data_IF_662040340389
#
_entry.id   IF_662040340389
#
_cell.length_a   1.000
_cell.length_b   1.000
_cell.length_c   1.000
_cell.angle_alpha   90.00
_cell.angle_beta   90.00
_cell.angle_gamma   90.00
#
_symmetry.space_group_name_H-M   'P 1'
#
loop_
_entity.id
_entity.type
_entity.pdbx_description
1 polymer ?
#
# COMPACT_ATOMS: atom_id res chain seq x y z
N UNK A 1 7.54 -31.20 -30.36
CA UNK A 1 7.81 -31.66 -28.44
C UNK A 1 7.76 -30.14 -27.75
N UNK A 2 7.13 -29.59 -27.15
CA UNK A 2 6.80 -28.51 -26.50
C UNK A 2 7.09 -28.96 -24.73
N UNK A 3 8.27 -28.72 -24.22
CA UNK A 3 8.61 -28.76 -23.10
C UNK A 3 8.32 -27.59 -22.29
N UNK A 4 6.71 -27.65 -21.76
CA UNK A 4 5.54 -27.50 -20.89
C UNK A 4 6.69 -27.88 -19.47
N UNK A 5 7.29 -27.23 -18.83
CA UNK A 5 7.37 -27.49 -17.36
C UNK A 5 6.26 -28.05 -16.58
N UNK A 6 6.39 -28.93 -15.78
CA UNK A 6 4.95 -29.03 -15.23
C UNK A 6 5.43 -28.12 -14.03
N UNK A 7 4.48 -27.07 -13.59
CA UNK A 7 3.94 -26.02 -13.05
C UNK A 7 3.86 -26.93 -11.40
N UNK A 8 4.95 -26.14 -10.66
CA UNK A 8 5.15 -27.02 -8.98
C UNK A 8 3.99 -25.90 -8.53
N UNK A 9 2.72 -26.76 -7.77
CA UNK A 9 1.65 -26.55 -7.33
C UNK A 9 2.18 -25.37 -6.62
N UNK A 10 1.57 -24.07 -6.75
CA UNK A 10 1.81 -22.75 -5.95
C UNK A 10 2.21 -23.06 -4.04
N UNK A 11 2.91 -22.51 -3.62
CA UNK A 11 3.30 -23.35 -2.07
C UNK A 11 2.03 -22.40 -1.36
N UNK A 12 1.61 -23.46 -0.49
CA UNK A 12 0.36 -22.76 0.54
C UNK A 12 0.36 -21.64 1.69
N UNK A 13 1.81 -21.31 1.27
CA UNK A 13 2.32 -20.31 2.43
C UNK A 13 3.31 -19.40 1.60
N UNK A 14 3.08 -17.56 1.85
CA UNK A 14 4.08 -16.82 1.74
C UNK A 14 5.47 -17.23 2.64
N UNK A 15 6.67 -16.93 2.28
CA UNK A 15 7.96 -17.26 3.19
C UNK A 15 7.73 -16.27 4.05
N UNK A 16 8.45 -15.98 5.02
CA UNK A 16 9.01 -15.41 5.81
C UNK A 16 9.34 -14.12 5.77
N UNK A 17 9.97 -13.84 4.65
CA UNK A 17 10.83 -12.64 4.55
C UNK A 17 9.35 -11.65 3.66
N UNK A 18 8.26 -12.34 2.89
CA UNK A 18 6.84 -12.04 2.39
C UNK A 18 6.22 -11.34 2.99
N UNK A 19 6.33 -12.22 4.34
CA UNK A 19 5.33 -12.28 5.82
C UNK A 19 6.11 -10.63 6.60
N UNK A 20 6.93 -10.36 6.59
CA UNK A 20 7.98 -9.83 7.12
C UNK A 20 7.92 -7.97 6.65
N UNK A 21 7.68 -8.02 5.30
CA UNK A 21 7.53 -7.30 4.16
C UNK A 21 6.20 -6.77 4.20
N UNK A 22 4.99 -7.61 4.22
CA UNK A 22 3.70 -7.49 4.19
C UNK A 22 3.32 -6.54 5.66
N UNK A 23 4.03 -7.17 6.54
CA UNK A 23 3.54 -6.28 8.07
C UNK A 23 4.49 -4.94 8.15
N UNK A 24 5.54 -4.93 7.58
CA UNK A 24 6.37 -3.97 7.72
C UNK A 24 5.03 -2.55 6.63
N UNK A 25 4.69 -3.10 5.82
CA UNK A 25 3.81 -2.54 4.68
C UNK A 25 2.50 -1.89 5.00
N UNK A 26 2.10 -2.65 6.59
CA UNK A 26 0.79 -2.31 7.01
C UNK A 26 1.14 -1.25 8.23
N UNK A 27 2.03 -1.33 9.11
CA UNK A 27 2.52 -0.79 9.85
C UNK A 27 2.99 0.92 9.35
N UNK A 28 3.47 0.74 8.33
CA UNK A 28 3.21 2.45 7.34
C UNK A 28 2.33 2.76 6.81
N UNK A 29 1.38 2.58 7.19
CA UNK A 29 -0.40 2.40 6.70
C UNK A 29 0.08 2.12 4.93
N UNK A 30 0.53 1.50 4.48
CA UNK A 30 0.77 1.48 2.64
C UNK A 30 -0.42 0.39 1.96
N UNK A 31 -0.94 -0.76 3.04
CA UNK A 31 -1.58 -1.26 2.50
C UNK A 31 -2.92 -1.16 2.57
N UNK A 32 -3.80 -1.48 1.82
CA UNK A 32 -5.51 -1.48 1.46
C UNK A 32 -6.06 -2.94 1.46
N UNK A 33 -6.31 -3.28 2.46
CA UNK A 33 -7.87 -4.70 2.73
C UNK A 33 -8.84 -4.66 1.78
N UNK A 34 -8.71 -5.21 0.65
CA UNK A 34 -9.74 -5.23 -0.15
C UNK A 34 -10.84 -6.64 -0.34
N UNK A 35 -11.57 -6.40 0.61
CA UNK A 35 -12.26 -7.74 1.51
C UNK A 35 -13.36 -8.27 0.42
N UNK A 36 -13.39 -9.63 0.43
CA UNK A 36 -14.50 -10.68 -0.61
C UNK A 36 -15.19 -10.98 0.19
N UNK A 37 -16.33 -11.84 -0.44
CA UNK A 37 -17.52 -12.62 0.01
C UNK A 37 -16.95 -14.00 1.16
N UNK A 38 -15.68 -14.76 1.20
CA UNK A 38 -14.95 -15.80 1.24
C UNK A 38 -14.99 -15.47 3.15
N UNK A 39 -14.63 -14.99 3.05
CA UNK A 39 -14.93 -13.95 4.53
C UNK A 39 -16.03 -13.61 5.71
N UNK A 40 -17.36 -14.00 4.48
CA UNK A 40 -18.59 -13.64 5.41
C UNK A 40 -19.54 -14.89 5.38
N UNK A 41 -18.06 -16.15 6.60
CA UNK A 41 -19.06 -17.06 6.90
C UNK A 41 -20.19 -16.73 8.44
N UNK A 42 -21.31 -16.60 8.53
CA UNK A 42 -22.32 -16.47 9.25
C UNK A 42 -22.70 -17.41 10.10
N UNK A 43 -22.91 -17.28 11.28
CA UNK A 43 -23.70 -18.37 11.79
C UNK A 43 -25.05 -18.57 11.45
N UNK A 44 -25.93 -19.88 11.21
CA UNK A 44 -27.23 -20.07 11.17
C UNK A 44 -28.02 -21.13 11.40
N UNK A 45 -29.05 -21.64 11.34
CA UNK A 45 -29.94 -22.01 12.61
C UNK A 45 -29.30 -24.12 11.85
N UNK A 46 -28.68 -23.91 10.51
CA UNK A 46 -28.26 -25.05 10.29
C UNK A 46 -26.62 -25.09 10.05
N UNK A 47 -26.22 -23.88 11.13
CA UNK A 47 -24.62 -24.39 11.25
C UNK A 47 -23.98 -23.01 10.13
N UNK A 48 -22.82 -22.88 10.32
CA UNK A 48 -21.81 -21.88 9.22
C UNK A 48 -22.16 -21.99 7.91
N UNK A 49 -22.58 -20.96 7.20
CA UNK A 49 -22.42 -20.71 5.99
C UNK A 49 -22.16 -19.60 5.37
N UNK A 50 -21.49 -19.37 3.88
CA UNK A 50 -21.20 -18.10 3.39
C UNK A 50 -22.84 -17.35 3.19
N UNK A 51 -22.67 -16.13 4.00
CA UNK A 51 -23.07 -15.31 3.82
C UNK A 51 -24.54 -15.10 2.15
N UNK A 52 -23.52 -15.18 1.40
CA UNK A 52 -23.87 -15.11 -0.35
C UNK A 52 -25.24 -16.53 -0.98
N UNK A 53 -24.47 -17.64 -0.01
CA UNK A 53 -25.28 -18.84 -0.14
C UNK A 53 -26.42 -18.85 0.50
N UNK A 54 -26.23 -18.09 1.75
CA UNK A 54 -27.42 -18.20 2.34
C UNK A 54 -28.98 -17.20 1.87
N UNK A 55 -28.11 -16.07 1.59
CA UNK A 55 -29.14 -15.04 0.62
C UNK A 55 -29.27 -15.65 -0.35
N UNK A 56 -28.94 -16.17 -1.38
CA UNK A 56 -29.51 -16.40 -2.54
C UNK A 56 -30.65 -17.73 -2.11
N UNK A 57 -30.67 -18.46 -1.25
CA UNK A 57 -31.73 -19.50 -0.93
C UNK A 57 -32.49 -18.54 -0.23
N UNK A 58 -32.55 -17.53 0.56
CA UNK A 58 -33.90 -16.72 1.40
C UNK A 58 -34.27 -15.44 -0.25
N UNK A 59 -33.59 -15.44 -0.85
CA UNK A 59 -34.29 -14.98 -2.11
C UNK A 59 -34.77 -15.80 -2.85
N UNK A 60 -34.52 -17.03 -3.01
CA UNK A 60 -34.93 -17.89 -4.16
C UNK A 60 -36.29 -18.25 -3.33
N UNK A 61 -36.78 -18.33 -2.14
CA UNK A 61 -37.77 -18.34 -1.27
C UNK A 61 -38.95 -17.17 -1.26
N UNK A 62 -38.41 -16.10 -1.08
CA UNK A 62 -39.37 -14.90 -1.00
C UNK A 62 -39.27 -14.15 -2.56
N UNK A 63 -39.01 -15.06 -3.68
CA UNK A 63 -39.21 -14.90 -4.72
C UNK A 63 -40.19 -16.10 -5.43
N UNK A 64 -40.45 -16.96 -4.89
CA UNK A 64 -40.81 -18.16 -5.46
C UNK A 64 -40.45 -19.03 -6.56
N UNK A 65 -38.84 -19.01 -6.50
CA UNK A 65 -38.16 -18.92 -7.22
C UNK A 65 -38.22 -21.31 -7.41
N UNK A 66 -38.01 -21.82 -8.42
CA UNK A 66 -38.03 -23.34 -8.52
C UNK A 66 -36.36 -23.79 -8.38
N UNK A 67 -36.04 -23.63 -7.14
CA UNK A 67 -34.72 -23.83 -7.13
C UNK A 67 -34.10 -25.33 -7.59
N UNK A 68 -35.22 -26.44 -7.92
CA UNK A 68 -34.18 -27.89 -8.86
C UNK A 68 -34.27 -27.45 -10.08
N UNK A 69 -34.68 -26.06 -10.61
CA UNK A 69 -34.26 -25.84 -12.14
C UNK A 69 -33.18 -25.23 -12.10
N UNK A 70 -32.43 -25.00 -11.03
CA UNK A 70 -31.21 -23.91 -11.19
C UNK A 70 -29.53 -25.07 -10.69
N UNK A 71 -28.86 -24.97 -11.65
CA UNK A 71 -27.20 -25.61 -11.42
C UNK A 71 -27.10 -25.64 -9.56
N UNK A 72 -26.35 -26.40 -9.15
CA UNK A 72 -26.05 -27.08 -8.07
C UNK A 72 -24.68 -26.89 -7.83
N UNK A 73 -24.00 -25.76 -6.77
CA UNK A 73 -24.89 -25.52 -6.38
C UNK A 73 -25.32 -23.82 -7.04
N UNK A 74 -25.70 -23.73 -6.57
CA UNK A 74 -26.95 -21.86 -7.31
C UNK A 74 -26.39 -20.76 -6.41
N UNK A 75 -26.47 -19.89 -6.98
CA UNK A 75 -25.71 -18.60 -7.04
C UNK A 75 -26.88 -17.46 -6.87
N UNK A 76 -26.77 -15.95 -6.30
CA UNK A 76 -27.48 -15.24 -6.40
C UNK A 76 -27.93 -14.90 -8.09
N UNK A 77 -26.72 -15.27 -8.61
CA UNK A 77 -27.05 -15.02 -10.19
C UNK A 77 -27.73 -15.66 -10.90
N UNK A 78 -27.56 -16.95 -10.25
CA UNK A 78 -28.89 -17.87 -10.73
C UNK A 78 -30.36 -17.75 -10.30
N UNK A 79 -30.45 -17.10 -9.14
CA UNK A 79 -31.77 -16.57 -8.64
C UNK A 79 -32.34 -15.82 -9.73
N UNK A 80 -31.43 -14.60 -9.53
CA UNK A 80 -31.96 -13.17 -10.57
C UNK A 80 -32.49 -13.61 -11.80
N UNK A 81 -31.21 -14.56 -12.26
CA UNK A 81 -31.83 -14.53 -13.81
C UNK A 81 -33.23 -15.40 -14.46
N UNK A 82 -33.27 -16.25 -13.43
CA UNK A 82 -34.02 -17.44 -13.33
C UNK A 82 -35.60 -16.39 -12.75
N UNK A 83 -35.65 -15.54 -12.35
CA UNK A 83 -36.85 -14.39 -11.94
C UNK A 83 -37.38 -13.71 -12.73
N UNK A 84 -36.24 -13.30 -13.41
CA UNK A 84 -36.32 -12.31 -14.28
C UNK A 84 -37.23 -13.15 -15.89
N UNK A 85 -35.96 -13.91 -16.04
CA UNK A 85 -37.04 -14.86 -17.15
C UNK A 85 -38.27 -15.49 -16.73
N UNK A 86 -39.14 -15.14 -15.83
CA UNK A 86 -40.44 -15.69 -15.11
C UNK A 86 -41.24 -14.24 -15.31
N UNK A 87 -40.69 -13.26 -15.95
CA UNK A 87 -41.22 -12.10 -15.88
C UNK A 87 -40.89 -11.10 -14.52
N UNK A 88 -40.31 -11.87 -13.82
CA UNK A 88 -40.32 -11.01 -12.68
C UNK A 88 -40.02 -9.80 -12.68
N UNK A 89 -40.03 -8.38 -12.02
CA UNK A 89 -39.44 -7.24 -12.05
C UNK A 89 -37.83 -7.23 -11.25
N UNK A 90 -37.04 -6.49 -12.24
CA UNK A 90 -35.58 -6.53 -11.00
C UNK A 90 -35.98 -5.62 -9.99
N UNK A 91 -36.45 -4.59 -9.84
CA UNK A 91 -36.89 -4.06 -8.45
C UNK A 91 -37.19 -4.73 -7.53
N UNK A 92 -37.90 -5.96 -8.00
CA UNK A 92 -38.68 -6.99 -6.64
C UNK A 92 -37.00 -7.82 -5.85
N UNK A 93 -36.33 -8.02 -6.85
CA UNK A 93 -35.26 -8.37 -6.04
C UNK A 93 -34.57 -7.73 -4.81
N UNK A 94 -34.36 -6.42 -5.56
CA UNK A 94 -33.84 -5.22 -4.40
C UNK A 94 -34.42 -5.14 -3.30
N UNK A 95 -35.73 -4.99 -3.20
CA UNK A 95 -36.55 -4.89 -2.42
C UNK A 95 -36.68 -5.74 -1.26
N UNK A 96 -36.41 -7.25 -1.83
CA UNK A 96 -36.57 -8.22 -0.71
C UNK A 96 -35.05 -8.36 -0.34
N UNK A 97 -34.16 -8.74 -1.20
CA UNK A 97 -32.66 -8.68 -0.59
C UNK A 97 -32.71 -7.86 0.29
N UNK A 98 -33.26 -6.31 0.45
CA UNK A 98 -33.27 -5.51 1.91
C UNK A 98 -34.14 -6.29 2.32
N UNK A 99 -35.19 -6.67 2.88
CA UNK A 99 -36.29 -7.42 3.58
C UNK A 99 -35.70 -8.07 4.54
N UNK A 100 -35.22 -9.07 3.70
CA UNK A 100 -33.43 -10.38 4.04
C UNK A 100 -32.99 -9.87 4.99
N UNK A 101 -32.01 -8.60 4.88
CA UNK A 101 -31.20 -8.01 5.57
C UNK A 101 -31.26 -7.42 6.71
N UNK A 102 -32.73 -6.40 6.98
CA UNK A 102 -33.47 -5.91 7.87
C UNK A 102 -33.44 -6.65 8.83
N UNK A 103 -34.41 -8.00 8.81
CA UNK A 103 -35.11 -9.04 9.54
C UNK A 103 -34.15 -9.83 9.94
N UNK A 104 -32.58 -9.96 9.73
CA UNK A 104 -31.46 -10.93 10.30
C UNK A 104 -30.73 -10.30 10.74
N UNK A 105 -29.99 -10.10 11.77
CA UNK A 105 -28.58 -9.85 12.28
C UNK A 105 -27.58 -10.51 12.09
N UNK A 106 -26.94 -10.68 11.71
CA UNK A 106 -25.64 -11.50 12.01
C UNK A 106 -24.49 -10.86 12.43
N UNK A 107 -23.75 -11.37 13.72
CA UNK A 107 -22.47 -11.27 14.50
C UNK A 107 -21.41 -10.79 13.22
N UNK A 108 -20.58 -10.44 13.26
CA UNK A 108 -19.39 -9.86 12.54
C UNK A 108 -18.48 -11.21 12.34
N UNK A 109 -18.15 -11.84 11.26
CA UNK A 109 -17.28 -12.92 11.39
C UNK A 109 -15.79 -12.95 12.03
N UNK A 110 -15.54 -13.53 12.59
CA UNK A 110 -14.18 -13.81 13.39
C UNK A 110 -12.84 -13.00 12.50
N UNK A 111 -12.67 -13.11 10.80
CA UNK A 111 -12.05 -12.81 9.97
C UNK A 111 -11.93 -10.89 10.26
N UNK A 112 -13.24 -10.54 9.82
CA UNK A 112 -13.34 -9.33 9.45
C UNK A 112 -13.30 -8.06 11.16
N UNK A 113 -13.89 -9.14 12.40
CA UNK A 113 -13.02 -8.24 13.49
C UNK A 113 -11.41 -8.65 13.16
N UNK A 114 -10.81 -9.63 13.18
CA UNK A 114 -9.38 -9.85 13.49
C UNK A 114 -8.81 -8.22 12.06
N UNK A 115 -9.49 -8.30 10.89
CA UNK A 115 -8.81 -6.90 10.01
C UNK A 115 -9.40 -5.92 11.17
N UNK A 116 -10.81 -5.53 11.72
CA UNK A 116 -11.10 -4.48 11.96
C UNK A 116 -9.81 -4.59 13.30
N UNK A 117 -9.13 -5.15 13.98
CA UNK A 117 -7.92 -5.22 14.99
C UNK A 117 -6.80 -4.36 14.76
N UNK A 118 -6.38 -5.01 13.19
CA UNK A 118 -5.30 -4.02 12.91
C UNK A 118 -5.49 -2.50 12.47
N UNK A 119 -5.26 -1.79 13.28
CA UNK A 119 -5.84 -0.26 13.51
C UNK A 119 -5.04 0.52 12.59
N UNK A 120 -3.79 0.13 12.07
CA UNK A 120 -3.29 0.67 10.67
C UNK A 120 -3.76 0.42 9.77
N UNK A 121 -5.04 -0.20 9.44
CA UNK A 121 -6.08 -0.05 7.88
C UNK A 121 -7.03 1.27 8.40
N UNK A 122 -6.39 2.39 7.74
CA UNK A 122 -7.61 2.99 7.77
C UNK A 122 -8.69 3.17 6.53
N UNK A 123 -8.20 2.37 5.29
CA UNK A 123 -9.05 2.42 4.09
C UNK A 123 -9.06 0.80 4.14
N UNK A 124 -10.62 0.95 4.37
CA UNK A 124 -10.76 -0.63 3.60
C UNK A 124 -11.81 -0.54 2.52
N UNK A 125 -11.25 -1.59 1.65
CA UNK A 125 -12.65 -1.70 0.30
C UNK A 125 -13.31 -2.82 0.33
N UNK A 126 -14.30 -2.89 0.37
CA UNK A 126 -15.09 -4.35 0.17
C UNK A 126 -15.69 -5.00 -1.21
N UNK A 127 -16.16 -5.58 -1.87
CA UNK A 127 -16.70 -6.23 -2.64
C UNK A 127 -17.76 -6.89 -2.36
N UNK A 128 -19.07 -6.73 -1.46
CA UNK A 128 -20.07 -6.89 -1.00
C UNK A 128 -20.58 -5.92 -0.04
N UNK A 129 -22.00 -6.24 -0.43
CA UNK A 129 -23.04 -5.12 -0.41
C UNK A 129 -24.01 -5.62 1.11
N UNK A 130 -23.08 -6.13 2.06
CA UNK A 130 -23.43 -6.36 3.54
C UNK A 130 -22.89 -4.99 4.24
N UNK A 131 -23.33 -5.31 5.66
CA UNK A 131 -22.86 -4.13 6.46
C UNK A 131 -21.72 -4.91 7.74
N UNK A 132 -21.48 -5.87 7.24
CA UNK A 132 -20.81 -6.50 8.34
C UNK A 132 -19.02 -6.25 8.38
N UNK A 133 -18.29 -5.66 7.61
CA UNK A 133 -17.22 -5.62 7.40
C UNK A 133 -16.93 -3.60 8.29
N UNK A 134 -18.21 -3.15 8.24
CA UNK A 134 -18.69 -1.95 8.84
C UNK A 134 -18.68 -2.30 10.33
N UNK A 135 -20.13 -3.32 10.68
CA UNK A 135 -20.22 -3.97 12.22
C UNK A 135 -18.90 -4.21 12.83
N UNK A 136 -17.72 -4.74 12.15
CA UNK A 136 -16.85 -4.98 12.56
C UNK A 136 -16.23 -3.63 13.43
N UNK A 137 -15.67 -2.92 12.54
CA UNK A 137 -14.68 -1.99 12.44
C UNK A 137 -15.61 -1.38 13.62
N UNK A 138 -16.81 -1.02 13.87
CA UNK A 138 -17.55 0.05 15.30
C UNK A 138 -17.16 -1.15 15.93
N UNK A 139 -17.74 -2.38 15.98
CA UNK A 139 -17.46 -2.77 17.28
C UNK A 139 -16.33 -2.83 17.95
N UNK A 140 -15.35 -3.26 16.86
CA UNK A 140 -13.81 -3.84 17.77
C UNK A 140 -13.33 -2.14 17.83
N UNK A 141 -13.19 -1.40 16.93
CA UNK A 141 -12.50 0.30 17.28
C UNK A 141 -13.21 1.42 18.10
N UNK A 142 -14.81 1.24 18.49
CA UNK A 142 -15.56 2.04 18.62
C UNK A 142 -16.50 1.60 20.00
N UNK A 143 -16.32 0.47 20.56
CA UNK A 143 -17.06 0.10 21.39
C UNK A 143 -18.53 -0.43 20.54
N UNK A 144 -18.94 -0.70 19.38
CA UNK A 144 -20.15 -0.88 18.75
C UNK A 144 -20.61 0.78 18.05
N UNK A 145 -20.07 2.06 18.84
CA UNK A 145 -20.70 3.40 18.38
C UNK A 145 -20.51 3.11 16.29
N UNK A 146 -21.10 4.02 15.89
CA UNK A 146 -21.41 4.10 14.28
C UNK A 146 -20.10 5.64 14.05
N UNK A 147 -19.20 4.88 13.84
CA UNK A 147 -17.77 6.43 14.08
C UNK A 147 -17.20 6.44 12.65
N UNK A 148 -16.98 4.98 11.86
CA UNK A 148 -16.56 4.18 10.77
C UNK A 148 -16.92 5.17 9.75
N UNK A 149 -16.40 5.61 8.66
CA UNK A 149 -17.36 5.88 7.40
C UNK A 149 -17.40 5.05 6.40
N UNK A 150 -18.98 5.48 5.78
CA UNK A 150 -19.09 3.99 4.93
C UNK A 150 -19.70 4.82 3.56
N UNK A 151 -18.83 4.53 2.62
CA UNK A 151 -19.23 4.89 1.38
C UNK A 151 -19.58 4.37 0.14
N UNK A 152 -20.65 4.30 -0.47
CA UNK A 152 -21.13 3.17 -1.23
C UNK A 152 -20.79 4.03 -2.89
N UNK A 153 -19.93 3.12 -3.55
CA UNK A 153 -20.11 3.42 -4.62
C UNK A 153 -21.34 3.14 -5.87
N UNK A 154 -21.96 4.24 -6.70
CA UNK A 154 -23.26 3.55 -7.76
C UNK A 154 -22.80 4.24 -9.29
N UNK A 155 -22.93 3.65 -9.82
CA UNK A 155 -22.44 4.51 -11.47
C UNK A 155 -23.42 5.79 -11.78
N UNK A 156 -24.60 5.77 -10.82
CA UNK A 156 -25.29 7.07 -10.95
C UNK A 156 -25.02 7.88 -10.79
N UNK A 157 -24.24 7.96 -9.53
CA UNK A 157 -23.82 8.99 -7.94
C UNK A 157 -22.27 8.14 -7.79
N UNK A 158 -21.63 9.09 -8.19
CA UNK A 158 -19.97 8.82 -7.72
C UNK A 158 -19.63 9.42 -6.58
N UNK A 159 -19.71 8.48 -5.54
CA UNK A 159 -19.33 9.02 -3.84
C UNK A 159 -17.74 8.32 -4.07
N UNK A 160 -16.93 9.33 -3.59
CA UNK A 160 -15.24 9.14 -3.45
C UNK A 160 -15.11 8.74 -2.18
N UNK A 161 -13.39 9.48 -1.77
CA UNK A 161 -12.79 9.72 -0.44
C UNK A 161 -13.37 11.05 -0.20
N UNK A 162 -13.64 11.11 0.84
CA UNK A 162 -13.85 12.55 1.29
C UNK A 162 -12.64 13.54 1.46
N UNK A 163 -11.05 13.01 1.73
CA UNK A 163 -10.27 13.06 1.63
C UNK A 163 -9.12 11.89 1.27
N UNK A 164 -8.11 12.64 0.88
CA UNK A 164 -6.69 11.88 0.89
C UNK A 164 -6.36 10.63 1.84
N UNK A 165 -5.94 9.52 1.90
CA UNK A 165 -5.90 8.91 2.85
C UNK A 165 -5.49 9.17 3.43
N UNK A 166 -4.41 9.82 3.57
CA UNK A 166 -3.15 10.92 4.99
C UNK A 166 -4.48 11.44 5.65
N UNK A 167 -4.82 11.75 4.94
CA UNK A 167 -5.60 13.07 5.57
C UNK A 167 -7.43 12.72 6.15
N UNK A 168 -7.92 11.24 6.12
CA UNK A 168 -8.43 10.66 6.72
C UNK A 168 -8.60 10.31 8.42
N UNK A 169 -9.77 11.08 9.10
CA UNK A 169 -9.63 11.29 10.31
C UNK A 169 -10.29 10.21 11.09
N UNK A 170 -11.17 9.66 10.19
CA UNK A 170 -11.77 7.92 11.06
C UNK A 170 -11.35 6.76 9.45
N UNK A 171 -11.36 5.93 10.15
CA UNK A 171 -11.46 4.28 9.28
C UNK A 171 -12.76 4.38 8.07
N UNK A 172 -12.45 4.58 6.69
CA UNK A 172 -13.11 4.53 6.11
C UNK A 172 -13.81 3.12 5.61
N UNK A 173 -14.59 2.67 5.70
CA UNK A 173 -15.28 1.16 4.48
C UNK A 173 -15.68 1.97 2.87
N UNK A 174 -15.39 1.50 1.94
CA UNK A 174 -15.81 1.81 0.91
C UNK A 174 -16.46 0.07 0.23
N UNK A 175 -17.70 0.68 0.29
CA UNK A 175 -18.17 -0.16 -0.96
C UNK A 175 -18.04 -0.09 -2.47
N UNK A 176 -16.90 -0.95 -3.17
CA UNK A 176 -17.01 -0.76 -4.49
C UNK A 176 -18.35 -1.12 -5.04
N UNK A 177 -18.50 -2.20 -5.48
CA UNK A 177 -19.43 -2.56 -5.62
C UNK A 177 -20.73 -2.66 -5.01
N UNK A 178 -21.29 -1.15 -4.51
CA UNK A 178 -22.38 -1.08 -3.98
C UNK A 178 -22.98 -1.31 -2.77
N UNK A 179 -23.94 -0.89 -2.01
CA UNK A 179 -24.29 -1.01 -0.38
C UNK A 179 -25.75 -1.63 -0.28
N UNK A 180 -26.34 -2.79 0.09
CA UNK A 180 -27.52 -2.69 -0.01
C UNK A 180 -28.34 -1.91 0.29
N UNK A 181 -29.62 -1.53 -0.89
CA UNK A 181 -30.59 -0.95 -0.53
C UNK A 181 -31.52 -1.56 -1.30
N UNK A 182 -32.90 -0.80 -1.65
CA UNK A 182 -34.04 -0.84 -2.06
C UNK A 182 -34.21 -1.15 -3.56
N UNK A 183 -33.02 -0.24 -4.05
CA UNK A 183 -32.61 0.43 -5.42
C UNK A 183 -31.55 -0.50 -5.92
N UNK A 184 -31.73 -0.47 -7.31
CA UNK A 184 -30.48 -1.60 -7.91
C UNK A 184 -29.22 -0.64 -8.28
N UNK A 185 -28.39 -0.28 -7.41
CA UNK A 185 -27.47 0.34 -6.78
C UNK A 185 -25.88 -0.64 -6.15
N UNK A 186 -26.05 -2.07 -6.82
CA UNK A 186 -25.25 -2.81 -5.68
C UNK A 186 -25.16 -3.96 -6.43
N UNK A 187 -24.37 -4.66 -6.62
CA UNK A 187 -24.00 -6.00 -7.64
C UNK A 187 -24.81 -7.27 -6.72
N UNK A 188 -25.59 -8.00 -7.70
CA UNK A 188 -26.34 -9.42 -7.00
C UNK A 188 -26.55 -10.37 -8.25
N UNK A 189 -26.68 -10.23 -9.59
CA UNK A 189 -26.19 -10.53 -10.71
C UNK A 189 -25.14 -9.87 -11.86
N UNK A 190 -24.70 -10.89 -12.66
CA UNK A 190 -23.48 -10.09 -13.42
C UNK A 190 -23.83 -9.58 -14.64
N UNK A 191 -25.07 -9.02 -14.54
CA UNK A 191 -25.02 -8.07 -15.96
C UNK A 191 -25.03 -6.97 -14.36
N UNK A 192 -25.91 -6.36 -13.37
CA UNK A 192 -24.93 -5.56 -12.68
C UNK A 192 -23.53 -5.59 -12.53
N UNK A 193 -23.02 -6.65 -12.31
CA UNK A 193 -21.27 -6.81 -12.32
C UNK A 193 -20.18 -5.69 -13.66
N UNK A 194 -21.28 -6.32 -15.22
CA UNK A 194 -21.08 -5.43 -15.95
C UNK A 194 -21.10 -4.23 -16.01
N UNK A 195 -22.32 -3.43 -15.45
CA UNK A 195 -22.64 -2.35 -15.34
C UNK A 195 -21.49 -1.21 -14.31
N UNK A 196 -21.09 -1.94 -13.38
CA UNK A 196 -20.18 -1.44 -12.15
C UNK A 196 -18.82 -1.30 -12.91
N UNK A 197 -18.46 -2.35 -13.38
CA UNK A 197 -17.34 -2.39 -14.33
C UNK A 197 -16.93 -1.34 -14.92
N UNK A 198 -18.35 -1.10 -16.28
CA UNK A 198 -18.33 -0.59 -17.13
C UNK A 198 -17.58 1.56 -16.76
N UNK A 199 -19.18 1.32 -15.60
CA UNK A 199 -18.86 2.50 -15.30
C UNK A 199 -17.81 3.26 -14.14
N UNK A 200 -16.70 2.05 -13.56
CA UNK A 200 -15.41 2.02 -12.83
C UNK A 200 -14.55 2.36 -13.84
N UNK A 201 -14.60 2.19 -14.93
CA UNK A 201 -13.31 2.67 -16.42
C UNK A 201 -13.80 3.89 -16.90
N UNK A 202 -15.22 4.62 -16.90
CA UNK A 202 -15.46 5.44 -17.25
C UNK A 202 -14.93 6.94 -16.39
N UNK A 203 -14.44 7.74 -17.57
CA UNK A 203 -13.35 9.08 -16.51
C UNK A 203 -14.25 9.85 -15.96
N UNK A 204 -15.44 9.95 -15.95
CA UNK A 204 -16.27 10.89 -15.57
C UNK A 204 -17.33 10.02 -14.72
N UNK A 205 -16.68 8.35 -14.13
CA UNK A 205 -17.10 8.12 -13.30
C UNK A 205 -16.78 7.03 -12.43
N UNK A 206 -15.56 7.08 -12.46
CA UNK A 206 -14.48 7.01 -11.91
C UNK A 206 -14.25 7.50 -10.09
N UNK A 207 -13.87 6.77 -9.21
CA UNK A 207 -13.56 7.49 -8.54
C UNK A 207 -12.17 7.60 -7.87
N UNK A 208 -11.97 9.01 -8.50
CA UNK A 208 -10.58 9.63 -8.83
C UNK A 208 -9.44 9.47 -7.46
N UNK A 209 -10.05 10.21 -6.00
CA UNK A 209 -9.06 9.40 -5.39
C UNK A 209 -9.02 8.12 -4.95
N UNK A 210 -10.22 7.59 -4.67
CA UNK A 210 -9.66 5.80 -4.50
C UNK A 210 -8.86 5.21 -5.30
N UNK A 211 -9.06 5.43 -6.54
CA UNK A 211 -7.77 4.85 -7.80
C UNK A 211 -6.67 5.46 -7.30
N UNK A 212 -6.77 6.38 -6.80
CA UNK A 212 -5.16 7.31 -6.84
C UNK A 212 -4.17 6.47 -5.41
N UNK A 213 -5.70 6.16 -4.45
CA UNK A 213 -5.20 5.50 -3.44
C UNK A 213 -4.54 3.54 -3.38
N UNK A 214 -5.62 3.45 -4.43
CA UNK A 214 -4.84 1.89 -5.31
C UNK A 214 -4.08 1.41 -5.67
N UNK A 215 -3.57 2.74 -6.66
CA UNK A 215 -2.30 3.17 -7.48
C UNK A 215 -1.49 2.99 -7.10
N UNK A 216 -1.27 3.53 -6.14
CA UNK A 216 0.27 3.95 -4.57
C UNK A 216 -0.19 3.04 -3.87
N UNK A 217 -0.62 1.97 -3.48
CA UNK A 217 -1.22 1.23 -1.93
C UNK A 217 -0.95 -0.26 -2.29
N UNK A 218 -0.21 -0.92 -1.44
CA UNK A 218 0.13 -2.39 -1.63
C UNK A 218 -1.65 -3.39 -1.25
N UNK A 219 -1.66 -3.96 -2.14
CA UNK A 219 -3.10 -4.24 -2.32
C UNK A 219 -3.50 -5.53 -1.44
N UNK A 220 -4.06 -5.76 -0.83
CA UNK A 220 -4.41 -7.42 0.00
C UNK A 220 -5.86 -7.68 0.06
N UNK A 221 -5.54 -8.51 -1.47
CA UNK A 221 -7.33 -8.84 -1.91
C UNK A 221 -7.38 -9.99 -0.76
N UNK A 222 -8.37 -9.92 -0.12
CA UNK A 222 -9.02 -11.60 0.58
C UNK A 222 -10.55 -12.13 0.25
N UNK A 223 -10.65 -12.99 0.04
CA UNK A 223 -11.35 -13.87 0.05
C UNK A 223 -12.46 -13.31 -1.00
N UNK A 224 -11.95 -13.08 -2.38
CA UNK A 224 -12.84 -12.29 -3.43
C UNK A 224 -12.67 -13.40 -4.46
N UNK A 225 -14.48 -13.34 -5.09
CA UNK A 225 -14.96 -14.42 -5.77
C UNK A 225 -14.78 -14.36 -7.02
N UNK A 226 -13.75 -13.17 -7.69
CA UNK A 226 -13.07 -12.87 -8.55
C UNK A 226 -13.25 -13.81 -9.71
N UNK A 227 -14.08 -14.03 -10.83
CA UNK A 227 -13.48 -15.12 -11.97
C UNK A 227 -12.41 -14.62 -12.21
N UNK A 228 -11.49 -15.44 -12.92
CA UNK A 228 -10.12 -15.13 -13.65
C UNK A 228 -10.01 -13.62 -14.40
N UNK A 229 -10.99 -13.40 -15.39
CA UNK A 229 -10.96 -12.22 -16.14
C UNK A 229 -11.55 -10.93 -15.15
N UNK A 230 -12.23 -10.88 -14.54
CA UNK A 230 -12.26 -9.91 -13.18
C UNK A 230 -11.61 -10.00 -12.54
N UNK A 231 -10.44 -10.29 -11.98
CA UNK A 231 -9.42 -10.50 -11.20
C UNK A 231 -8.07 -9.71 -12.34
N UNK A 232 -8.12 -9.58 -13.44
CA UNK A 232 -7.26 -9.12 -14.18
C UNK A 232 -7.78 -7.80 -14.46
N UNK A 233 -8.87 -7.62 -14.65
CA UNK A 233 -9.52 -6.43 -14.91
C UNK A 233 -9.54 -5.82 -13.63
N UNK A 234 -9.81 -6.26 -12.19
CA UNK A 234 -9.43 -5.17 -11.32
C UNK A 234 -8.15 -4.51 -11.51
N UNK A 235 -6.96 -5.71 -11.01
CA UNK A 235 -5.92 -5.35 -11.15
C UNK A 235 -5.07 -4.37 -12.02
N UNK A 236 -5.74 -4.27 -13.59
CA UNK A 236 -5.34 -3.51 -14.65
C UNK A 236 -6.39 -1.78 -14.40
N UNK A 237 -7.41 -2.25 -13.83
CA UNK A 237 -7.95 -0.89 -13.05
C UNK A 237 -7.35 -0.10 -12.09
N UNK A 238 -6.90 -1.10 -10.95
CA UNK A 238 -6.29 -0.50 -9.83
C UNK A 238 -4.88 0.34 -10.09
N UNK A 239 -4.36 -0.61 -11.26
CA UNK A 239 -3.24 -0.04 -11.48
C UNK A 239 -2.98 1.37 -12.60
N UNK A 240 -4.26 1.31 -12.83
CA UNK A 240 -4.39 2.48 -14.36
C UNK A 240 -3.56 2.48 -15.29
N UNK A 241 -2.14 1.93 -15.07
CA UNK A 241 -1.72 1.35 -16.35
C UNK A 241 -0.96 -0.02 -16.73
N UNK A 242 -0.46 -0.06 -17.69
CA UNK A 242 -0.52 -1.85 -18.00
C UNK A 242 0.22 -2.55 -16.82
N UNK A 243 -0.47 -3.77 -16.83
CA UNK A 243 0.05 -4.58 -16.37
C UNK A 243 1.45 -4.84 -15.84
N UNK A 244 1.99 -5.06 -17.08
CA UNK A 244 3.88 -4.83 -17.62
C UNK A 244 4.49 -4.20 -16.71
N UNK A 245 4.22 -2.69 -16.34
CA UNK A 245 5.11 -1.72 -16.09
C UNK A 245 5.24 -2.09 -14.53
N UNK A 246 6.67 -1.54 -14.56
CA UNK A 246 6.81 -1.75 -13.06
C UNK A 246 6.58 -0.85 -12.24
N UNK A 247 6.19 -1.03 -10.95
CA UNK A 247 5.33 -0.57 -10.30
C UNK A 247 6.17 -1.28 -8.69
N UNK A 248 6.12 -0.05 -7.72
CA UNK A 248 6.88 -0.33 -6.28
C UNK A 248 6.44 -0.94 -5.10
N UNK A 249 4.94 -0.88 -5.48
CA UNK A 249 3.75 -1.59 -4.95
C UNK A 249 3.82 -2.92 -5.09
N UNK A 250 3.05 -4.05 -4.10
CA UNK A 250 2.66 -5.12 -4.51
C UNK A 250 1.51 -5.98 -4.36
N UNK A 251 0.85 -6.97 -4.47
CA UNK A 251 -0.40 -7.48 -4.28
C UNK A 251 -0.21 -8.62 -3.61
N UNK A 252 -1.40 -9.11 -2.81
CA UNK A 252 -1.36 -10.30 -2.01
C UNK A 252 -2.66 -10.87 -2.68
N UNK A 253 -2.94 -11.74 -3.05
CA UNK A 253 -4.24 -12.12 -2.94
C UNK A 253 -4.53 -13.46 -2.42
N UNK A 254 -5.35 -13.59 -1.05
CA UNK A 254 -5.59 -14.44 -0.02
C UNK A 254 -7.07 -14.83 -0.82
N UNK A 255 -7.36 -16.50 -1.08
CA UNK A 255 -8.59 -16.46 -1.68
C UNK A 255 -8.24 -18.52 -1.78
N UNK A 256 -9.73 -19.18 -1.75
CA UNK A 256 -9.41 -20.60 -1.80
C UNK A 256 -9.40 -20.80 -3.45
N UNK A 257 -9.47 -19.89 -4.65
CA UNK A 257 -9.73 -20.45 -5.78
C UNK A 257 -8.39 -19.82 -6.66
N UNK A 258 -7.77 -19.14 -6.20
CA UNK A 258 -6.96 -18.27 -7.64
C UNK A 258 -5.86 -19.23 -7.94
N UNK A 259 -5.46 -20.02 -6.75
CA UNK A 259 -4.14 -20.75 -6.71
C UNK A 259 -4.45 -22.10 -7.33
N UNK A 260 -5.35 -22.46 -7.48
CA UNK A 260 -5.82 -23.26 -8.62
C UNK A 260 -6.48 -23.01 -9.80
N UNK A 261 -6.25 -22.05 -10.54
CA UNK A 261 -6.74 -21.65 -11.86
C UNK A 261 -4.96 -21.05 -12.14
N UNK A 262 -4.73 -22.10 -13.03
CA UNK A 262 -3.74 -22.21 -13.96
C UNK A 262 -3.53 -20.98 -14.71
N UNK A 263 -4.33 -20.45 -15.35
CA UNK A 263 -4.91 -19.44 -16.23
C UNK A 263 -4.12 -18.18 -15.38
N UNK A 264 -5.10 -18.00 -14.86
CA UNK A 264 -4.92 -17.06 -13.96
C UNK A 264 -3.26 -17.03 -13.68
N UNK A 265 -2.92 -17.84 -12.86
CA UNK A 265 -1.14 -18.09 -12.27
C UNK A 265 -0.52 -17.89 -13.41
N UNK A 266 -0.85 -18.35 -14.31
CA UNK A 266 0.17 -18.27 -15.68
C UNK A 266 0.34 -16.85 -16.07
N UNK A 267 -0.60 -15.99 -16.16
CA UNK A 267 -0.61 -14.88 -16.14
C UNK A 267 -0.25 -14.00 -15.34
N UNK A 268 -0.44 -13.78 -14.03
CA UNK A 268 0.57 -12.94 -12.70
C UNK A 268 2.02 -13.28 -13.17
N UNK A 269 2.38 -14.76 -13.29
CA UNK A 269 4.10 -15.11 -13.53
C UNK A 269 4.40 -14.44 -14.25
N UNK A 270 3.60 -13.93 -15.44
CA UNK A 270 4.18 -13.02 -16.57
C UNK A 270 3.91 -11.98 -16.72
N UNK A 271 2.91 -10.90 -15.88
CA UNK A 271 2.88 -9.69 -16.16
C UNK A 271 2.70 -8.54 -14.59
N UNK A 272 2.82 -9.69 -13.67
CA UNK A 272 2.43 -9.27 -12.12
C UNK A 272 3.42 -10.14 -11.36
N UNK A 273 5.02 -10.09 -11.52
CA UNK A 273 5.70 -10.86 -10.99
C UNK A 273 5.89 -11.10 -9.40
N UNK A 274 5.33 -9.59 -8.92
CA UNK A 274 5.37 -9.12 -7.35
C UNK A 274 4.34 -9.58 -6.61
N UNK A 275 3.29 -10.31 -7.53
CA UNK A 275 1.71 -10.83 -6.69
C UNK A 275 2.47 -12.06 -6.40
N UNK A 276 1.76 -11.95 -4.92
CA UNK A 276 1.79 -12.98 -4.35
C UNK A 276 0.42 -13.82 -3.52
N UNK A 277 0.72 -15.13 -3.99
CA UNK A 277 -0.60 -16.03 -3.99
C UNK A 277 -0.46 -16.76 -2.40
N UNK A 278 -1.60 -16.68 -1.41
CA UNK A 278 -1.62 -18.00 -0.47
C UNK A 278 -3.08 -18.28 -0.58
N UNK A 279 -3.11 -19.92 -0.42
CA UNK A 279 -4.47 -20.23 -0.37
C UNK A 279 -5.05 -20.49 1.18
N UNK A 280 -6.19 -20.04 0.99
CA UNK A 280 -7.33 -19.94 2.32
C UNK A 280 -7.43 -18.59 2.70
N UNK A 281 -8.45 -17.83 2.72
CA UNK A 281 -8.92 -16.68 3.30
C UNK A 281 -8.86 -16.62 4.72
N UNK A 282 -9.57 -17.40 5.17
CA UNK A 282 -9.83 -17.27 6.59
C UNK A 282 -8.52 -17.51 7.30
N UNK A 283 -7.52 -18.84 6.75
CA UNK A 283 -5.95 -19.01 7.60
C UNK A 283 -5.09 -17.52 7.34
N UNK A 284 -5.31 -17.12 6.25
CA UNK A 284 -4.36 -15.86 5.78
C UNK A 284 -4.43 -14.85 6.87
N UNK A 285 -5.82 -14.82 7.17
CA UNK A 285 -6.31 -13.55 8.04
C UNK A 285 -5.99 -13.50 9.59
N UNK A 286 -6.38 -15.36 9.73
CA UNK A 286 -5.79 -15.79 11.19
C UNK A 286 -4.34 -15.62 11.35
N UNK A 287 -3.24 -15.70 10.57
CA UNK A 287 -1.90 -15.89 10.73
C UNK A 287 -1.17 -14.41 10.29
N UNK A 288 -1.94 -13.97 9.18
CA UNK A 288 -1.71 -12.27 9.84
C UNK A 288 -1.77 -11.70 10.88
N UNK A 289 -3.44 -11.87 11.59
CA UNK A 289 -3.87 -11.38 12.84
C UNK A 289 -2.87 -11.79 13.96
N UNK A 290 -2.43 -13.15 13.90
CA UNK A 290 -1.48 -13.86 14.97
C UNK A 290 -0.27 -12.96 14.83
N UNK A 291 0.43 -12.83 13.96
CA UNK A 291 1.73 -12.33 13.70
C UNK A 291 1.67 -10.40 13.78
N UNK A 292 0.54 -10.03 13.43
CA UNK A 292 0.52 -8.58 13.94
C UNK A 292 0.47 -8.33 15.68
N UNK A 293 -0.34 -9.26 15.80
CA UNK A 293 -0.40 -9.17 17.40
C UNK A 293 0.75 -9.59 18.27
N UNK A 294 1.43 -10.50 17.88
CA UNK A 294 2.88 -10.76 18.14
C UNK A 294 4.08 -9.92 18.22
N UNK A 295 4.17 -9.04 17.28
CA UNK A 295 4.62 -7.98 17.12
C UNK A 295 4.73 -6.70 17.49
N UNK A 296 3.31 -6.73 18.18
CA UNK A 296 2.99 -5.52 19.20
C UNK A 296 2.80 -5.90 20.21
N UNK A 297 2.72 -7.25 20.69
CA UNK A 297 2.77 -7.16 22.22
C UNK A 297 4.74 -6.75 22.82
N UNK A 298 4.59 -5.87 23.69
CA UNK A 298 5.44 -5.21 24.07
C UNK A 298 6.60 -6.36 24.41
N UNK A 299 7.31 -6.84 24.07
CA UNK A 299 8.31 -7.87 25.01
C UNK A 299 8.10 -8.10 26.52
N UNK A 300 8.17 -8.69 27.32
CA UNK A 300 7.51 -8.95 28.53
C UNK A 300 8.93 -8.19 29.17
N UNK A 301 8.46 -7.09 29.48
CA UNK A 301 9.71 -5.97 30.30
C UNK A 301 9.64 -6.83 31.77
N UNK A 302 10.84 -7.98 32.11
CA UNK A 302 10.64 -7.89 33.50
C UNK A 302 10.98 -7.00 34.64
N UNK A 303 9.98 -6.90 35.15
CA UNK A 303 9.94 -5.76 36.18
C UNK A 303 11.11 -5.43 37.46
N UNK A 304 11.92 -4.67 36.68
CA UNK A 304 13.07 -4.13 37.38
C UNK A 304 12.64 -2.86 38.06
N UNK A 305 12.80 -2.33 39.13
CA UNK A 305 11.95 -1.56 40.10
C UNK A 305 12.49 -0.26 39.39
N UNK A 306 11.56 0.85 39.52
CA UNK A 306 11.52 2.08 39.37
C UNK A 306 12.61 2.89 38.94
N UNK A 307 12.44 3.41 37.42
CA UNK A 307 13.20 4.55 37.45
C UNK A 307 12.57 5.12 36.26
N UNK A 308 12.31 6.63 36.21
CA UNK A 308 11.32 7.82 35.94
C UNK A 308 11.06 7.93 34.66
N UNK A 309 9.54 8.39 34.46
CA UNK A 309 9.18 8.80 33.29
C UNK A 309 9.91 9.22 32.29
N UNK A 310 10.24 8.56 31.03
CA UNK A 310 10.75 8.64 29.94
C UNK A 310 10.06 9.90 29.08
N UNK A 311 9.88 11.23 29.74
CA UNK A 311 9.45 12.31 28.54
C UNK A 311 10.61 11.79 26.83
N UNK A 312 10.05 11.38 25.85
CA UNK A 312 10.36 11.55 24.55
C UNK A 312 11.02 12.84 24.00
N UNK A 313 12.07 13.13 23.67
CA UNK A 313 12.42 14.07 23.39
C UNK A 313 11.73 14.27 21.70
N UNK A 314 11.44 15.41 21.44
CA UNK A 314 11.17 15.43 19.83
C UNK A 314 11.44 15.57 18.60
N UNK A 315 11.27 14.58 17.30
CA UNK A 315 11.54 14.37 16.67
C UNK A 315 12.47 15.49 16.28
N UNK A 316 14.06 15.22 15.73
CA UNK A 316 15.15 16.04 14.94
C UNK A 316 14.41 16.58 13.68
N UNK A 317 13.85 17.49 13.48
CA UNK A 317 13.83 17.82 11.86
C UNK A 317 15.12 18.37 11.44
N UNK A 318 16.06 17.90 10.37
CA UNK A 318 16.71 18.51 9.30
C UNK A 318 16.61 20.23 9.54
N UNK A 319 17.40 21.02 10.40
CA UNK A 319 17.08 22.37 10.12
C UNK A 319 17.02 23.09 8.41
N UNK A 320 16.41 24.34 8.44
CA UNK A 320 16.92 24.83 7.38
C UNK A 320 18.44 25.14 6.92
N UNK A 321 18.40 25.09 5.58
CA UNK A 321 19.90 26.00 4.92
C UNK A 321 20.96 23.94 5.70
N UNK A 322 20.40 22.92 5.88
CA UNK A 322 21.70 21.99 6.06
C UNK A 322 22.20 21.76 4.96
N UNK A 323 23.38 21.01 5.07
CA UNK A 323 24.13 20.57 3.71
C UNK A 323 23.76 18.98 3.96
N UNK A 324 23.34 18.10 2.88
CA UNK A 324 22.99 16.43 3.13
C UNK A 324 24.61 16.11 2.46
N UNK A 325 24.91 15.07 3.36
CA UNK A 325 25.97 14.08 2.73
C UNK A 325 25.44 12.57 2.61
N UNK A 326 25.76 12.14 1.12
CA UNK A 326 25.05 10.86 0.82
C UNK A 326 26.25 10.40 0.66
N UNK A 327 26.35 9.15 1.09
CA UNK A 327 27.44 8.39 1.53
C UNK A 327 26.96 6.68 1.76
N UNK A 328 28.32 5.94 1.18
CA UNK A 328 28.38 4.47 1.70
C UNK A 328 28.86 4.62 2.90
N UNK A 329 28.07 3.63 3.73
CA UNK A 329 28.06 2.86 5.43
C UNK A 329 29.31 2.83 5.52
N UNK A 330 30.37 2.29 4.45
CA UNK A 330 31.66 2.02 4.57
C UNK A 330 32.81 2.82 4.97
N UNK A 331 32.29 4.35 4.52
CA UNK A 331 32.47 5.06 4.48
C UNK A 331 32.34 6.44 5.66
N UNK A 332 31.74 5.41 6.54
CA UNK A 332 31.30 6.50 7.54
C UNK A 332 32.45 7.09 8.77
N UNK A 333 33.51 6.58 8.89
CA UNK A 333 34.69 7.29 9.66
C UNK A 333 35.14 8.65 8.39
N UNK A 334 35.14 8.36 7.43
CA UNK A 334 35.77 9.77 6.29
C UNK A 334 34.46 10.72 6.40
N UNK A 335 33.06 10.34 6.68
CA UNK A 335 32.10 11.26 6.68
C UNK A 335 31.99 11.87 7.72
N UNK A 336 32.15 11.48 8.60
CA UNK A 336 32.30 11.66 10.09
C UNK A 336 33.88 13.33 10.12
N UNK A 337 35.23 12.44 10.23
CA UNK A 337 35.63 13.54 9.55
C UNK A 337 35.65 14.75 8.70
N UNK A 338 34.39 14.57 7.30
CA UNK A 338 34.22 15.20 6.96
C UNK A 338 33.34 16.52 7.39
N UNK A 339 32.43 16.21 8.16
CA UNK A 339 31.34 16.43 8.95
C UNK A 339 31.84 17.40 10.40
N UNK A 340 33.04 17.02 11.29
CA UNK A 340 33.79 17.67 12.03
C UNK A 340 34.25 19.28 11.50
N UNK A 341 34.93 18.58 10.43
CA UNK A 341 35.68 19.57 9.43
C UNK A 341 34.79 21.02 9.26
N UNK A 342 33.30 20.29 8.92
CA UNK A 342 32.32 21.68 8.38
C UNK A 342 31.41 22.17 9.47
N UNK A 343 30.96 21.61 10.52
CA UNK A 343 30.74 22.03 11.83
C UNK A 343 31.54 22.84 12.57
N UNK A 344 33.06 22.26 12.64
CA UNK A 344 33.89 23.66 12.90
C UNK A 344 34.00 24.77 12.27
N UNK A 345 33.62 24.96 11.10
CA UNK A 345 33.56 25.85 9.94
C UNK A 345 31.94 26.60 9.87
N UNK A 346 31.01 25.89 11.03
CA UNK A 346 29.88 26.49 11.56
C UNK A 346 29.15 26.56 10.14
N UNK A 347 29.08 25.32 9.51
CA UNK A 347 27.81 24.78 8.75
C UNK A 347 27.32 23.56 8.77
N UNK A 348 25.88 23.65 8.95
CA UNK A 348 25.39 22.87 9.55
C UNK A 348 25.09 21.42 8.22
N UNK A 349 26.01 20.44 8.77
CA UNK A 349 25.47 19.05 7.75
C UNK A 349 24.32 18.38 8.73
N UNK A 350 23.98 17.83 7.70
CA UNK A 350 22.92 16.26 7.97
C UNK A 350 23.41 15.10 6.71
N UNK A 351 23.53 14.39 7.84
CA UNK A 351 23.44 12.76 7.26
C UNK A 351 23.23 11.86 8.17
N UNK A 352 22.24 10.61 7.24
CA UNK A 352 21.62 9.88 8.56
C UNK A 352 22.92 8.63 8.81
N UNK A 353 22.70 9.13 10.82
CA UNK A 353 22.90 8.67 11.52
C UNK A 353 22.37 8.43 12.80
N UNK A 354 21.12 7.45 12.76
CA UNK A 354 20.46 7.17 13.90
C UNK A 354 19.50 5.99 14.14
N UNK A 355 20.01 4.87 13.71
CA UNK A 355 19.04 3.54 13.82
C UNK A 355 18.29 2.96 12.78
N UNK A 356 18.93 2.05 12.38
CA UNK A 356 18.14 0.80 11.25
C UNK A 356 16.62 0.77 11.43
N UNK A 357 15.72 1.43 11.24
CA UNK A 357 14.46 1.38 10.96
C UNK A 357 14.40 1.57 8.87
N UNK A 358 14.18 0.40 8.34
CA UNK A 358 13.96 0.79 7.32
C UNK A 358 12.62 0.59 6.73
N UNK A 359 12.50 1.71 5.74
CA UNK A 359 10.78 1.70 5.31
C UNK A 359 10.57 2.88 4.45
N UNK A 360 9.36 3.46 4.50
CA UNK A 360 9.30 4.16 2.72
C UNK A 360 8.82 5.66 3.50
N UNK A 361 8.65 5.59 4.82
CA UNK A 361 8.81 7.22 5.80
C UNK A 361 10.35 7.19 5.53
N UNK A 362 11.19 6.54 5.93
CA UNK A 362 12.86 6.73 5.48
C UNK A 362 13.05 7.20 3.95
N UNK A 363 12.41 6.77 3.29
CA UNK A 363 12.86 7.66 1.94
C UNK A 363 11.81 9.09 1.76
N UNK A 364 10.80 9.02 1.89
CA UNK A 364 9.94 10.23 2.14
C UNK A 364 10.94 11.76 2.76
N UNK A 365 11.63 11.10 4.02
CA UNK A 365 12.17 11.55 5.13
C UNK A 365 13.25 12.21 4.38
N UNK A 366 14.01 11.08 3.50
CA UNK A 366 15.04 11.96 2.51
C UNK A 366 15.03 12.48 1.66
N UNK A 367 13.69 12.07 0.75
CA UNK A 367 12.96 13.09 -0.34
C UNK A 367 13.12 14.58 0.26
N UNK A 368 12.12 14.49 1.75
CA UNK A 368 12.10 15.98 1.94
C UNK A 368 12.83 16.96 2.52
N UNK A 369 14.29 15.94 3.10
CA UNK A 369 15.61 16.29 3.36
C UNK A 369 16.12 17.10 2.27
N UNK A 370 16.47 15.97 0.87
CA UNK A 370 17.13 16.43 -0.20
C UNK A 370 16.23 17.48 -0.72
N UNK A 371 15.06 17.84 -0.47
CA UNK A 371 14.25 19.12 -1.67
C UNK A 371 14.60 20.37 -0.22
N UNK A 372 14.60 20.21 1.35
CA UNK A 372 14.56 21.19 1.89
C UNK A 372 16.71 21.70 1.75
N UNK A 373 17.61 20.40 1.36
CA UNK A 373 18.89 20.85 1.93
C UNK A 373 19.50 22.28 0.81
N UNK A 374 20.30 23.16 1.22
CA UNK A 374 20.57 23.71 0.64
C UNK A 374 21.95 23.03 -0.77
N UNK A 375 22.76 22.54 0.07
CA UNK A 375 23.06 21.31 -1.14
C UNK A 375 23.24 19.74 -0.77
N UNK A 376 23.75 18.87 -1.91
CA UNK A 376 23.46 17.89 -1.96
C UNK A 376 25.02 17.70 -2.26
N UNK A 377 25.84 16.67 -1.19
CA UNK A 377 26.84 16.33 -1.31
C UNK A 377 27.26 14.79 -1.69
N UNK A 378 26.84 13.96 -2.54
CA UNK A 378 27.67 12.86 -3.08
C UNK A 378 29.12 12.14 -2.67
N UNK A 379 29.11 11.22 -1.87
CA UNK A 379 30.54 10.84 -1.81
C UNK A 379 30.97 9.59 -2.59
N UNK A 380 32.40 10.09 -3.68
CA UNK A 380 32.34 8.94 -4.39
C UNK A 380 33.29 8.11 -3.78
N UNK A 381 33.63 7.05 -3.43
CA UNK A 381 34.74 5.77 -2.92
C UNK A 381 34.43 4.76 -3.79
N UNK A 382 35.72 4.08 -3.27
CA UNK A 382 35.49 2.75 -3.52
C UNK A 382 34.40 1.72 -3.39
N UNK A 383 33.80 2.26 -2.08
CA UNK A 383 32.84 1.34 -1.95
C UNK A 383 31.64 1.36 -2.36
N UNK A 384 30.92 3.10 -3.33
CA UNK A 384 29.95 3.70 -4.30
C UNK A 384 30.33 3.23 -5.46
N UNK A 385 31.60 2.73 -5.95
CA UNK A 385 31.94 1.77 -6.96
C UNK A 385 31.35 0.77 -7.14
N UNK A 386 31.91 0.04 -5.93
CA UNK A 386 31.54 -1.56 -5.73
C UNK A 386 30.25 -2.16 -5.92
N UNK A 387 29.27 -1.59 -5.66
CA UNK A 387 27.65 -1.43 -5.27
C UNK A 387 27.07 -0.54 -6.58
N UNK A 388 26.83 -1.63 -7.27
CA UNK A 388 25.79 -1.57 -8.23
C UNK A 388 23.85 -0.82 -7.93
N UNK A 389 23.87 -1.90 -6.74
CA UNK A 389 22.23 -1.08 -5.67
C UNK A 389 23.30 -1.05 -4.25
N UNK A 390 22.72 0.46 -4.04
CA UNK A 390 22.57 0.53 -2.56
C UNK A 390 21.88 2.08 -2.24
N UNK A 391 21.21 1.98 -1.17
CA UNK A 391 20.29 2.91 -0.73
C UNK A 391 21.23 4.24 -1.26
N UNK A 392 21.96 4.52 -1.68
CA UNK A 392 22.47 5.74 -2.12
C UNK A 392 22.67 6.42 -2.86
N UNK A 393 22.47 5.52 -3.87
CA UNK A 393 21.73 5.42 -5.25
C UNK A 393 20.77 5.89 -5.54
N UNK A 394 19.90 5.85 -4.55
CA UNK A 394 18.47 6.11 -4.94
C UNK A 394 18.41 7.59 -4.43
N UNK A 395 18.93 8.13 -3.33
CA UNK A 395 19.30 9.68 -3.10
C UNK A 395 19.89 11.04 -4.35
N UNK A 396 20.72 9.73 -4.77
CA UNK A 396 21.78 10.30 -6.24
C UNK A 396 20.81 10.73 -7.23
N UNK A 397 19.68 9.76 -7.69
CA UNK A 397 18.19 9.88 -8.49
C UNK A 397 17.14 11.15 -7.52
N UNK A 398 17.08 11.10 -6.22
CA UNK A 398 16.28 12.30 -5.97
C UNK A 398 17.14 13.87 -6.01
N UNK A 399 18.59 13.48 -5.91
CA UNK A 399 18.91 14.83 -5.85
C UNK A 399 19.05 15.12 -7.62
N UNK A 400 18.73 14.28 -8.47
CA UNK A 400 19.06 14.63 -9.98
C UNK A 400 17.20 15.20 -10.01
N UNK A 401 16.77 14.62 -9.39
CA UNK A 401 15.07 15.33 -9.66
C UNK A 401 14.83 16.22 -9.45
N UNK A 402 15.22 16.76 -8.39
CA UNK A 402 15.79 18.28 -7.96
C UNK A 402 15.93 19.48 -8.50
N UNK A 403 17.62 18.93 -9.44
CA UNK A 403 18.04 19.54 -10.29
C UNK A 403 17.17 19.78 -11.78
N UNK A 404 16.22 19.14 -11.88
CA UNK A 404 15.26 19.43 -13.06
C UNK A 404 14.67 20.32 -12.77
N UNK A 405 13.93 20.56 -11.74
CA UNK A 405 13.33 22.07 -11.58
C UNK A 405 13.92 23.36 -11.08
N UNK A 406 15.23 22.86 -11.36
CA UNK A 406 16.51 24.21 -10.67
C UNK A 406 16.78 25.31 -12.39
N UNK A 407 17.07 26.24 -12.39
CA UNK A 407 17.58 26.86 -13.63
C UNK A 407 18.86 26.61 -13.93
N UNK A 408 19.18 26.11 -15.24
CA UNK A 408 20.46 25.42 -15.77
C UNK A 408 21.86 25.52 -15.27
N UNK A 409 22.00 27.26 -14.27
CA UNK A 409 23.49 27.68 -13.96
C UNK A 409 22.92 27.63 -12.13
N UNK A 410 21.94 26.62 -11.86
CA UNK A 410 21.76 27.00 -10.19
C UNK A 410 22.65 25.67 -9.54
N UNK A 411 23.95 25.78 -9.16
CA UNK A 411 24.80 24.74 -8.14
C UNK A 411 23.57 24.50 -7.17
N UNK A 412 23.42 22.94 -6.99
CA UNK A 412 23.02 22.09 -6.06
C UNK A 412 24.02 21.03 -5.29
N UNK A 413 24.02 20.16 -6.56
CA UNK A 413 25.53 18.80 -6.31
C UNK A 413 26.90 19.20 -6.27
N UNK A 414 27.20 19.15 -4.97
CA UNK A 414 29.09 19.08 -4.80
C UNK A 414 29.71 17.54 -4.61
N UNK A 415 29.95 16.90 -5.94
CA UNK A 415 30.39 15.71 -5.46
C UNK A 415 31.92 15.62 -4.83
N UNK A 416 32.24 14.65 -3.94
CA UNK A 416 33.27 14.88 -3.15
C UNK A 416 33.83 13.45 -3.10
N UNK A 417 35.02 13.17 -3.78
CA UNK A 417 35.97 11.65 -3.82
C UNK A 417 36.78 12.00 -2.49
N UNK A 418 36.47 10.68 -1.80
CA UNK A 418 37.13 10.15 -0.20
C UNK A 418 38.26 9.44 -0.56
N UNK A 419 38.57 8.83 -1.47
CA UNK A 419 39.71 7.93 -1.94
C UNK A 419 40.64 8.15 -3.23
N UNK A 420 41.33 6.84 -3.58
CA UNK A 420 41.79 7.42 -5.13
C UNK A 420 40.82 6.77 -6.05
N UNK A 421 39.74 6.69 -5.89
CA UNK A 421 39.20 6.73 -7.20
C UNK A 421 38.65 7.86 -8.26
N UNK A 422 39.37 6.98 -9.50
CA UNK A 422 39.77 8.18 -10.30
C UNK A 422 37.90 8.58 -10.78
N UNK A 423 38.02 10.14 -10.83
CA UNK A 423 36.14 10.89 -10.69
C UNK A 423 35.99 10.84 -12.36
N UNK A 424 36.67 10.87 -13.67
CA UNK A 424 36.28 10.26 -14.58
C UNK A 424 36.31 9.22 -15.20
N UNK A 425 36.69 7.96 -14.24
CA UNK A 425 35.98 6.38 -14.95
C UNK A 425 35.11 6.03 -13.46
N UNK A 426 34.76 7.01 -12.64
CA UNK A 426 33.25 6.92 -11.50
C UNK A 426 32.33 6.14 -12.01
N UNK A 427 31.32 5.32 -11.69
CA UNK A 427 29.75 5.21 -11.81
C UNK A 427 29.18 6.19 -11.06
N UNK A 428 29.22 7.15 -11.73
CA UNK A 428 28.29 8.51 -11.22
C UNK A 428 27.37 8.88 -12.24
N UNK A 429 26.22 9.32 -12.01
CA UNK A 429 25.43 10.07 -13.00
C UNK A 429 26.27 10.75 -13.78
N UNK A 430 25.93 11.20 -15.11
CA UNK A 430 26.68 12.24 -16.12
C UNK A 430 26.95 13.88 -15.43
N UNK A 431 25.33 13.97 -15.05
CA UNK A 431 25.28 15.44 -14.41
C UNK A 431 26.62 15.40 -13.31
N UNK A 432 27.26 14.80 -12.45
CA UNK A 432 27.97 14.83 -11.01
C UNK A 432 29.21 14.68 -12.03
N UNK A 433 29.77 14.38 -13.23
CA UNK A 433 30.92 14.47 -13.95
C UNK A 433 30.82 15.78 -14.30
N UNK A 434 30.29 16.45 -15.15
CA UNK A 434 30.02 17.68 -15.83
C UNK A 434 29.87 18.82 -14.33
N UNK A 435 29.89 18.40 -13.14
CA UNK A 435 30.66 19.57 -12.36
C UNK A 435 32.12 18.76 -11.48
N UNK A 436 32.74 20.06 -11.11
CA UNK A 436 34.05 19.93 -10.55
C UNK A 436 34.20 18.36 -9.40
N UNK A 437 34.66 17.63 -9.00
CA UNK A 437 34.75 16.49 -7.91
C UNK A 437 35.53 16.93 -7.25
N UNK A 438 35.43 17.54 -5.98
CA UNK A 438 36.73 17.45 -4.64
C UNK A 438 37.15 16.54 -4.51
N UNK A 439 38.16 16.34 -4.44
CA UNK A 439 39.50 15.57 -3.44
C UNK A 439 39.16 15.93 -2.09
N UNK A 440 39.00 15.01 -1.03
CA UNK A 440 38.70 15.29 0.20
C UNK A 440 39.54 13.38 0.91
N UNK A 441 40.35 13.40 0.65
CA UNK A 441 41.44 12.20 0.96
C UNK A 441 40.86 11.66 2.33
N UNK A 442 40.25 10.63 2.31
CA UNK A 442 40.51 9.90 4.31
C UNK A 442 39.07 11.44 4.39
N UNK A 443 38.41 11.89 3.92
CA UNK A 443 37.61 12.65 4.59
C UNK A 443 38.02 13.90 5.22
N UNK A 444 39.27 14.57 5.01
CA UNK A 444 39.56 16.09 5.24
C UNK A 444 39.63 16.87 4.11
N UNK A 445 38.51 17.47 4.16
CA UNK A 445 38.34 18.93 3.09
C UNK A 445 39.63 19.54 3.74
N UNK A 446 39.92 20.20 2.13
CA UNK A 446 41.14 21.36 2.00
C UNK A 446 40.28 22.45 2.55
N UNK A 447 41.28 23.36 3.15
CA UNK A 447 40.32 24.58 3.52
C UNK A 447 39.54 25.45 2.14
N UNK A 448 40.19 25.35 1.03
CA UNK A 448 39.60 25.88 0.23
C UNK A 448 38.05 25.34 -0.15
N UNK A 449 38.11 24.05 -0.17
CA UNK A 449 36.44 23.50 -0.24
C UNK A 449 35.40 24.05 0.80
N UNK A 450 36.03 24.23 2.34
CA UNK A 450 35.32 24.83 3.03
C UNK A 450 34.83 26.11 3.10
N UNK A 451 35.70 27.04 2.49
CA UNK A 451 35.79 28.55 2.04
C UNK A 451 34.36 28.63 1.02
N UNK A 452 34.67 27.69 0.31
CA UNK A 452 33.93 27.89 -1.10
C UNK A 452 32.18 26.99 -0.55
N UNK A 453 32.38 26.73 0.04
CA UNK A 453 31.13 26.19 0.49
C UNK A 453 30.35 27.04 1.78
N UNK A 454 30.84 27.68 2.11
CA UNK A 454 30.14 29.04 3.46
C UNK A 454 29.63 30.04 2.38
N UNK A 455 31.18 30.34 1.16
CA UNK A 455 30.63 31.30 0.48
C UNK A 455 29.19 31.37 -0.57
N UNK A 456 28.69 29.56 -0.75
CA UNK A 456 27.44 29.47 -1.52
C UNK A 456 26.95 29.69 -0.73
N UNK A 457 26.70 29.09 0.57
CA UNK A 457 25.53 28.90 1.82
C UNK A 457 25.34 30.47 2.07
N UNK A 458 26.31 31.68 1.84
CA UNK A 458 25.55 33.11 2.44
C UNK A 458 24.96 33.43 1.53
N UNK A 459 25.14 33.03 0.05
CA UNK A 459 24.66 33.77 -1.41
C UNK A 459 23.14 32.73 -1.02
N UNK A 460 22.93 31.78 -0.93
CA UNK A 460 21.67 31.19 -0.48
C UNK A 460 20.89 32.00 0.13
N UNK A 461 21.65 32.08 1.50
CA UNK A 461 20.53 32.73 2.51
C UNK A 461 20.09 34.19 2.36
N UNK A 462 20.94 34.98 1.07
CA UNK A 462 20.48 36.30 1.08
C UNK A 462 18.87 36.88 0.03
N UNK A 463 18.43 35.55 -0.37
CA UNK A 463 17.25 35.85 -1.10
C UNK A 463 15.90 35.87 -0.25
N UNK A 464 16.05 35.55 0.94
CA UNK A 464 14.72 35.38 1.84
C UNK A 464 15.05 36.33 2.88
N UNK A 465 14.99 37.54 2.78
CA UNK A 465 14.26 38.24 3.89
C UNK A 465 13.89 39.19 3.17
N UNK A 466 13.02 40.15 4.08
CA UNK A 466 11.31 40.60 3.07
C UNK A 466 11.64 41.47 2.09
#
# INVERSE_FOLDING_TARGET
MSNVHPLEAPASTLDEDAWEDLLNFIEEKRVIPIVGPELLKVETEAGPRLLHDWMAEKLAAKLGVDTARLPQPYTLNDVVCWFLASRGRREDTYTRMRSILRETSFAPPRALRQLAEIADFDLFVTTTFDSLLEAAVNEVRFGGAQSAEVIGYTPNRVADLPAEREHLQRPVVYHLLGRCSALPTYVISDEDMLEFVCALQSEHLTPEKLFFELEHSHLLIIGSNFSNWLARLFLRMAKRRRLSDPRDVGEVLADDHTGSDERLMAFLQQVSVRTRVYAGAEQFVDELHRRWTARRRPAEVIALAAAPRRVLPPEREMPENAVFISYAREDLAAVQRLKGALDAAGITTWFDMERLEGGDDYDRKIRRNIERCAFFVPVVSAATERRLEAYFRREWSYALDRTRNMADDALFILPACIDATDPRGARVPDKFKAVHITQIPGGEPPPAFVERLKALLASRGGEGAP
#
